data_IF_448781311695
#
_entry.id   IF_448781311695
#
_cell.length_a   1.000
_cell.length_b   1.000
_cell.length_c   1.000
_cell.angle_alpha   90.00
_cell.angle_beta   90.00
_cell.angle_gamma   90.00
#
_symmetry.space_group_name_H-M   'P 1'
#
loop_
_entity.id
_entity.type
_entity.pdbx_description
1 polymer ?
#
# COMPACT_ATOMS: atom_id res chain seq x y z
N UNK A 1 12.95 -11.67 -13.12
CA UNK A 1 12.69 -10.43 -13.68
C UNK A 1 14.06 -9.75 -13.09
N UNK A 2 14.52 -9.01 -12.43
CA UNK A 2 15.84 -8.39 -12.14
C UNK A 2 17.19 -9.00 -12.69
N UNK A 3 17.60 -9.94 -11.91
CA UNK A 3 18.38 -10.90 -12.97
C UNK A 3 18.36 -11.30 -14.02
N UNK A 4 17.22 -11.34 -14.72
CA UNK A 4 17.35 -12.34 -15.89
C UNK A 4 17.32 -11.24 -16.83
N UNK A 5 17.15 -9.23 -16.51
CA UNK A 5 17.43 -8.18 -17.50
C UNK A 5 18.69 -7.92 -17.28
N UNK A 6 19.75 -8.59 -16.34
CA UNK A 6 20.90 -7.83 -15.76
C UNK A 6 20.95 -6.61 -14.61
N UNK A 7 19.90 -6.63 -14.06
CA UNK A 7 19.33 -6.05 -13.29
C UNK A 7 20.30 -6.03 -11.89
N UNK A 8 19.98 -5.02 -10.92
CA UNK A 8 20.52 -4.84 -9.50
C UNK A 8 19.35 -5.35 -8.61
N UNK A 9 19.69 -5.38 -7.14
CA UNK A 9 19.03 -5.47 -6.43
C UNK A 9 19.19 -3.78 -5.61
N UNK A 10 18.40 -3.43 -5.04
CA UNK A 10 18.71 -2.18 -3.80
C UNK A 10 18.04 -2.91 -2.29
N UNK A 11 18.94 -2.21 -1.78
CA UNK A 11 18.35 -2.90 -0.05
C UNK A 11 18.03 -1.21 0.58
N UNK A 12 16.77 -1.08 1.38
CA UNK A 12 16.03 0.09 1.31
C UNK A 12 15.84 0.00 3.39
N UNK A 13 16.18 0.87 4.37
CA UNK A 13 15.36 0.76 5.53
C UNK A 13 13.98 1.83 5.14
N UNK A 14 13.20 1.27 6.00
CA UNK A 14 11.66 1.79 5.44
C UNK A 14 11.04 1.20 7.22
N UNK A 15 9.64 1.71 7.16
CA UNK A 15 8.52 1.41 8.17
C UNK A 15 8.13 0.01 7.84
N UNK A 16 7.88 -0.44 8.77
CA UNK A 16 7.61 -2.11 8.49
C UNK A 16 5.93 -1.89 8.89
N UNK A 17 5.22 -3.07 8.45
CA UNK A 17 3.65 -2.97 8.94
C UNK A 17 3.30 -2.25 10.42
N UNK A 18 3.92 -2.76 11.55
CA UNK A 18 4.27 -2.23 12.46
C UNK A 18 4.70 -1.13 13.38
N UNK A 19 5.41 -0.02 12.48
CA UNK A 19 5.87 0.68 12.89
C UNK A 19 7.27 0.79 12.94
N UNK A 20 7.78 -0.23 13.05
CA UNK A 20 9.12 -0.34 13.50
C UNK A 20 9.65 -1.10 11.85
N UNK A 21 10.82 -0.30 11.63
CA UNK A 21 12.04 -0.30 10.60
C UNK A 21 12.24 -1.83 10.20
N UNK A 22 12.06 -1.99 9.02
CA UNK A 22 12.61 -3.35 8.17
C UNK A 22 13.34 -2.81 7.06
N UNK A 23 14.53 -4.04 6.78
CA UNK A 23 15.15 -3.90 5.75
C UNK A 23 14.02 -4.26 4.13
N UNK A 24 13.82 -3.48 3.36
CA UNK A 24 12.96 -4.19 2.40
C UNK A 24 14.12 -4.30 1.19
N UNK A 25 13.84 -5.62 0.36
CA UNK A 25 14.35 -4.84 -0.81
C UNK A 25 13.89 -4.92 -2.21
N UNK A 26 14.18 -4.42 -3.42
CA UNK A 26 13.38 -4.21 -4.32
C UNK A 26 14.32 -4.00 -5.94
N UNK A 27 13.95 -4.22 -6.79
CA UNK A 27 14.64 -5.22 -7.89
C UNK A 27 14.83 -3.05 -9.13
N UNK A 28 16.15 -2.76 -9.60
CA UNK A 28 16.14 -2.10 -10.45
C UNK A 28 16.19 -3.15 -11.99
N UNK A 29 15.69 -3.05 -12.87
CA UNK A 29 15.99 -3.65 -14.27
C UNK A 29 17.15 -3.22 -14.83
N UNK A 30 17.54 -4.00 -15.75
CA UNK A 30 19.12 -3.67 -16.69
C UNK A 30 18.81 -2.46 -17.84
N UNK A 31 17.71 -2.14 -18.00
CA UNK A 31 17.39 -0.80 -18.83
C UNK A 31 17.24 1.00 -17.84
N UNK A 32 18.36 -0.19 -16.23
CA UNK A 32 17.82 1.69 -15.44
C UNK A 32 16.51 2.14 -15.76
N UNK A 33 15.57 1.81 -15.80
CA UNK A 33 14.26 3.20 -16.33
C UNK A 33 13.17 2.05 -15.86
N UNK A 34 13.31 1.33 -15.28
CA UNK A 34 12.26 0.47 -14.56
C UNK A 34 12.32 -0.33 -12.87
N UNK A 35 11.96 -0.12 -12.43
CA UNK A 35 12.05 -0.60 -10.81
C UNK A 35 10.48 -1.80 -10.79
N UNK A 36 10.73 -2.81 -9.73
CA UNK A 36 10.55 -3.72 -9.13
C UNK A 36 10.23 -3.80 -7.93
N UNK A 37 8.99 -3.58 -7.22
CA UNK A 37 8.67 -3.46 -5.97
C UNK A 37 7.87 -4.46 -5.17
N UNK A 38 8.24 -5.28 -4.82
CA UNK A 38 6.75 -6.07 -4.14
C UNK A 38 6.51 -5.50 -2.50
N UNK A 39 5.65 -5.45 -2.55
CA UNK A 39 5.07 -4.91 -1.13
C UNK A 39 5.13 -5.57 0.05
N UNK A 40 5.16 -6.78 -0.38
CA UNK A 40 5.52 -7.93 1.03
C UNK A 40 7.12 -7.56 1.60
N UNK A 41 8.12 -6.68 0.63
CA UNK A 41 9.35 -6.44 0.84
C UNK A 41 9.14 -5.51 2.20
N UNK A 42 8.30 -4.29 2.01
CA UNK A 42 8.05 -3.85 3.38
C UNK A 42 7.09 -3.86 4.55
N UNK A 43 6.26 -4.17 3.42
CA UNK A 43 4.59 -4.54 4.19
C UNK A 43 4.30 -5.94 4.32
N UNK A 44 4.89 -6.50 4.15
CA UNK A 44 4.37 -8.45 4.07
C UNK A 44 3.91 -8.77 5.45
N UNK A 45 3.44 -9.80 5.78
CA UNK A 45 2.68 -11.04 6.82
C UNK A 45 4.06 -11.63 7.14
N UNK A 46 5.22 -12.00 6.75
CA UNK A 46 6.35 -12.19 7.25
C UNK A 46 6.90 -11.12 7.89
N UNK A 47 6.89 -10.25 8.08
CA UNK A 47 7.61 -9.35 9.14
C UNK A 47 6.51 -8.85 10.59
N UNK A 48 5.36 -9.74 10.49
CA UNK A 48 4.42 -9.64 11.63
C UNK A 48 4.57 -11.37 12.22
N UNK A 49 4.81 -11.56 13.34
CA UNK A 49 4.69 -12.68 14.04
C UNK A 49 3.32 -13.13 14.64
N UNK A 50 2.42 -14.39 13.94
CA UNK A 50 1.33 -14.71 14.20
C UNK A 50 0.54 -13.97 15.44
N UNK A 51 0.85 -14.04 16.39
CA UNK A 51 0.27 -12.94 17.95
C UNK A 51 0.03 -11.49 17.51
N UNK A 52 1.10 -10.97 16.75
CA UNK A 52 0.75 -9.86 16.58
C UNK A 52 0.26 -9.04 15.26
N UNK A 53 -0.29 -10.37 14.64
CA UNK A 53 -1.03 -9.67 13.75
C UNK A 53 -2.63 -9.07 13.73
N UNK A 54 -2.66 -7.64 13.58
CA UNK A 54 -4.41 -6.99 13.59
C UNK A 54 -3.99 -5.72 12.14
N UNK A 55 -4.86 -6.22 10.94
CA UNK A 55 -5.29 -5.69 10.02
C UNK A 55 -5.69 -4.08 10.27
N UNK A 56 -6.24 -4.03 11.71
CA UNK A 56 -6.56 -2.34 11.49
C UNK A 56 -5.23 -1.59 12.06
N UNK A 57 -3.93 -2.40 12.99
CA UNK A 57 -3.05 -1.62 13.27
C UNK A 57 -2.14 -1.68 12.25
N UNK A 58 -1.67 -2.40 11.06
CA UNK A 58 -0.59 -2.75 10.37
C UNK A 58 -1.05 -1.47 9.22
N UNK A 59 0.72 -1.08 8.66
CA UNK A 59 0.51 0.32 7.84
C UNK A 59 1.05 0.02 6.61
N UNK A 60 0.59 0.17 5.69
CA UNK A 60 1.44 0.17 4.02
C UNK A 60 2.53 1.24 3.84
N UNK A 61 3.05 1.63 4.93
CA UNK A 61 3.50 3.29 4.70
C UNK A 61 5.07 3.23 3.98
N UNK A 62 5.97 1.94 4.71
CA UNK A 62 7.37 1.55 3.53
C UNK A 62 7.04 1.04 2.50
N UNK A 63 5.77 0.62 2.04
CA UNK A 63 5.59 0.10 0.42
C UNK A 63 5.70 1.72 -0.46
N UNK A 64 5.24 3.10 0.53
CA UNK A 64 5.11 4.30 0.14
C UNK A 64 6.78 4.54 -0.18
N UNK A 65 7.59 4.41 1.02
CA UNK A 65 8.48 4.70 0.85
C UNK A 65 9.75 3.81 0.06
N UNK A 66 9.19 2.60 -0.39
CA UNK A 66 9.84 2.01 -1.63
C UNK A 66 9.61 2.72 -3.05
N UNK A 67 8.85 3.13 -3.16
CA UNK A 67 8.00 4.08 -3.98
C UNK A 67 9.20 5.24 -4.46
N UNK A 68 9.03 6.00 -3.31
CA UNK A 68 9.98 7.31 -3.03
C UNK A 68 11.61 6.91 -3.26
N UNK A 69 12.09 5.63 -2.84
CA UNK A 69 13.28 5.79 -3.09
C UNK A 69 13.35 5.26 -4.58
N UNK A 70 12.17 4.71 -5.29
CA UNK A 70 12.65 4.24 -6.77
C UNK A 70 12.33 5.63 -7.58
N UNK A 71 11.27 6.42 -7.55
CA UNK A 71 11.71 7.78 -7.88
C UNK A 71 12.77 8.68 -7.66
N UNK A 72 13.20 8.50 -6.76
CA UNK A 72 14.70 9.44 -6.59
C UNK A 72 15.96 8.63 -7.44
N UNK A 73 15.41 7.39 -7.75
CA UNK A 73 16.63 7.40 -8.54
C UNK A 73 15.96 7.52 -9.99
N UNK A 74 15.22 8.17 -10.56
CA UNK A 74 14.83 8.84 -11.66
C UNK A 74 13.90 7.50 -12.54
N UNK A 75 13.48 6.28 -11.87
CA UNK A 75 12.81 5.24 -12.73
C UNK A 75 11.30 5.98 -13.52
N UNK A 76 11.14 5.77 -14.45
CA UNK A 76 10.06 6.06 -15.51
C UNK A 76 9.15 4.78 -15.27
N UNK A 77 9.37 4.08 -14.84
CA UNK A 77 8.32 2.78 -14.76
C UNK A 77 8.42 2.53 -13.17
N UNK A 78 7.15 1.84 -13.02
CA UNK A 78 7.37 0.71 -11.57
C UNK A 78 6.93 0.06 -12.10
N UNK A 79 6.80 -1.67 -11.55
CA UNK A 79 6.05 -3.20 -11.62
C UNK A 79 6.05 -3.25 -10.15
N UNK A 80 4.15 -2.89 -9.75
CA UNK A 80 4.18 -3.05 -7.92
C UNK A 80 3.68 -4.31 -7.81
N UNK A 81 4.16 -5.54 -7.47
CA UNK A 81 3.75 -6.56 -7.14
C UNK A 81 2.74 -6.11 -5.86
N UNK A 82 1.52 -6.77 -5.35
CA UNK A 82 0.81 -6.38 -4.25
C UNK A 82 0.74 -7.82 -3.16
N UNK A 83 0.96 -8.83 -3.49
CA UNK A 83 0.51 -10.10 -2.99
C UNK A 83 1.42 -10.22 -1.54
N UNK A 84 1.10 -11.42 -0.64
CA UNK A 84 1.67 -11.11 0.61
C UNK A 84 1.29 -10.30 1.83
N UNK A 85 0.45 -9.31 1.28
CA UNK A 85 0.77 -7.78 2.27
C UNK A 85 -0.03 -8.55 3.89
N UNK A 86 0.54 -7.86 5.16
CA UNK A 86 -0.13 -7.55 6.31
C UNK A 86 -1.26 -6.53 6.87
N UNK A 87 -1.61 -5.79 5.96
CA UNK A 87 -1.97 -4.60 5.76
C UNK A 87 -3.26 -4.53 5.53
N UNK A 88 -4.34 -3.63 5.93
CA UNK A 88 -5.89 -3.49 5.21
C UNK A 88 -5.65 -2.10 5.96
N UNK A 89 -4.92 -1.05 5.45
CA UNK A 89 -5.40 -0.07 5.44
C UNK A 89 -5.83 0.81 4.09
N UNK A 90 -6.05 0.16 3.02
CA UNK A 90 -6.66 0.33 1.84
C UNK A 90 -5.23 1.19 0.72
N UNK A 91 -4.37 1.29 1.68
CA UNK A 91 -2.85 1.97 1.01
C UNK A 91 -2.97 3.25 1.57
N UNK A 92 -3.46 3.59 2.69
CA UNK A 92 -3.54 4.94 3.14
C UNK A 92 -1.70 5.19 3.68
N UNK A 93 -1.27 4.16 4.16
CA UNK A 93 -0.06 4.47 4.76
C UNK A 93 0.86 4.95 3.37
N UNK A 94 0.99 3.98 2.21
CA UNK A 94 1.21 4.27 1.46
C UNK A 94 1.24 5.70 1.08
N UNK A 95 -0.36 5.91 1.00
CA UNK A 95 -0.04 7.32 0.22
C UNK A 95 0.51 8.20 0.97
N UNK A 96 0.50 8.40 2.20
CA UNK A 96 1.13 9.05 3.50
C UNK A 96 2.45 9.27 3.16
N UNK A 97 3.41 8.14 3.12
CA UNK A 97 4.43 8.23 2.75
C UNK A 97 4.88 8.94 1.19
N UNK A 98 3.64 9.07 0.21
CA UNK A 98 4.03 9.53 -1.05
C UNK A 98 3.21 11.46 -0.79
N UNK A 99 3.12 11.49 0.14
CA UNK A 99 3.07 12.95 0.68
C UNK A 99 1.24 13.38 0.45
N UNK A 100 0.55 12.16 0.52
CA UNK A 100 -0.75 12.88 0.67
C UNK A 100 -1.22 12.73 1.74
N UNK A 101 -2.23 13.92 2.37
CA UNK A 101 -2.42 14.59 3.47
C UNK A 101 -4.03 13.91 3.95
N UNK A 102 -3.73 12.65 4.61
CA UNK A 102 -5.32 12.42 4.92
C UNK A 102 -6.10 12.67 6.44
N UNK A 103 -7.00 13.79 6.51
CA UNK A 103 -7.56 14.17 7.58
C UNK A 103 -8.66 13.70 8.22
N UNK A 104 -9.41 13.65 9.34
CA UNK A 104 -10.32 14.02 10.37
C UNK A 104 -10.85 14.90 10.11
N UNK A 105 -12.35 14.54 10.39
CA UNK A 105 -13.50 16.02 10.28
C UNK A 105 -12.16 17.25 11.57
N UNK A 106 -12.31 16.85 12.48
CA UNK A 106 -11.20 17.77 13.45
C UNK A 106 -9.77 18.96 12.62
N UNK A 107 -9.76 18.04 11.24
CA UNK A 107 -8.43 18.31 10.32
C UNK A 107 -7.54 18.11 11.10
N UNK A 108 -7.13 16.80 11.85
CA UNK A 108 -5.86 16.50 12.17
C UNK A 108 -5.24 15.39 11.17
N UNK A 109 -4.71 14.72 11.10
CA UNK A 109 -3.95 14.25 10.61
C UNK A 109 -4.47 12.70 10.94
N UNK A 110 -4.65 11.58 9.93
CA UNK A 110 -4.89 10.44 10.42
C UNK A 110 -3.93 9.15 11.01
N UNK A 111 -3.91 8.47 12.22
CA UNK A 111 -2.66 8.00 12.66
C UNK A 111 -3.02 6.52 11.80
N UNK A 112 -1.67 5.73 11.59
CA UNK A 112 -1.49 4.59 10.58
C UNK A 112 -2.39 3.45 11.15
N UNK A 113 -2.62 3.27 9.90
CA UNK A 113 -3.61 1.60 10.36
C UNK A 113 -4.61 2.02 9.38
N UNK A 114 -5.59 0.82 9.41
CA UNK A 114 -6.73 0.66 8.73
C UNK A 114 -7.84 0.92 9.78
N UNK A 115 -7.79 0.92 11.04
CA UNK A 115 -9.15 1.38 11.97
C UNK A 115 -8.79 2.73 12.04
N UNK A 116 -7.84 3.88 11.28
CA UNK A 116 -8.01 5.02 11.31
C UNK A 116 -8.81 5.74 10.01
N UNK A 117 -9.15 4.94 9.43
CA UNK A 117 -9.60 5.22 7.90
C UNK A 117 -11.08 5.26 8.31
N UNK A 118 -11.61 4.81 9.47
CA UNK A 118 -12.96 4.70 9.69
C UNK A 118 -13.46 6.87 10.37
N UNK A 119 -12.64 7.21 10.88
CA UNK A 119 -12.40 8.94 10.99
C UNK A 119 -12.31 9.69 9.37
N UNK A 120 -11.81 9.07 8.46
CA UNK A 120 -11.06 9.57 7.02
C UNK A 120 -12.28 10.72 6.88
N UNK A 121 -12.12 12.18 6.96
CA UNK A 121 -13.24 13.09 6.26
C UNK A 121 -12.59 13.94 5.36
N UNK A 122 -11.21 14.03 4.98
CA UNK A 122 -10.50 14.64 3.24
C UNK A 122 -9.27 14.00 3.06
N UNK A 123 -9.38 14.25 2.05
CA UNK A 123 -7.61 13.96 0.89
C UNK A 123 -7.51 15.27 0.82
N UNK A 124 -5.86 15.66 0.54
CA UNK A 124 -5.29 16.69 0.46
C UNK A 124 -4.27 16.01 -0.69
N UNK A 125 -4.08 16.12 -1.95
CA UNK A 125 -3.05 15.31 -2.55
C UNK A 125 -1.90 16.41 -3.25
N UNK A 126 -1.91 17.94 -2.69
CA UNK A 126 -0.87 18.97 -2.56
C UNK A 126 0.42 18.82 -2.25
N UNK A 127 0.25 18.11 -1.27
CA UNK A 127 1.71 17.42 -1.13
C UNK A 127 2.26 16.09 -1.95
N UNK A 128 1.59 15.67 -2.46
CA UNK A 128 1.72 14.53 -3.30
C UNK A 128 2.98 14.26 -4.25
N UNK A 129 3.74 13.24 -4.10
CA UNK A 129 5.39 13.64 -4.33
C UNK A 129 5.58 13.86 -5.68
N UNK A 130 6.38 14.77 -6.84
CA UNK A 130 6.01 15.67 -7.74
C UNK A 130 6.15 14.57 -8.98
N UNK A 131 7.27 13.67 -8.91
CA UNK A 131 7.12 13.07 -10.00
C UNK A 131 6.08 11.22 -10.48
N UNK A 132 5.91 11.56 -9.27
CA UNK A 132 4.59 10.38 -9.21
C UNK A 132 3.73 10.40 -10.92
N UNK A 133 3.43 12.18 -11.03
CA UNK A 133 3.31 12.15 -12.53
C UNK A 133 3.63 11.69 -13.74
N UNK A 134 4.73 11.53 -13.16
CA UNK A 134 6.01 11.40 -14.87
C UNK A 134 6.42 10.11 -14.87
N UNK A 135 6.02 9.05 -14.12
CA UNK A 135 6.02 7.45 -13.68
C UNK A 135 4.93 6.71 -13.84
N UNK A 136 5.25 5.89 -14.91
CA UNK A 136 4.34 5.00 -14.94
C UNK A 136 4.18 3.79 -14.00
N UNK A 137 3.24 3.45 -13.15
CA UNK A 137 2.97 2.35 -12.58
C UNK A 137 1.80 1.23 -12.63
N UNK A 138 2.44 0.03 -12.90
CA UNK A 138 1.82 -1.07 -13.45
C UNK A 138 1.81 -1.96 -11.96
N UNK A 139 0.66 -2.27 -11.81
CA UNK A 139 0.42 -3.01 -10.60
C UNK A 139 -0.01 -4.62 -11.03
N UNK A 140 0.84 -5.44 -10.11
CA UNK A 140 0.57 -6.78 -10.59
C UNK A 140 -0.39 -7.21 -9.87
N UNK A 141 -1.80 -7.74 -9.94
CA UNK A 141 -2.81 -8.02 -9.32
C UNK A 141 -3.46 -9.69 -9.35
N UNK A 142 -3.41 -10.82 -9.08
CA UNK A 142 -3.48 -11.99 -9.33
C UNK A 142 -5.32 -12.42 -8.99
N UNK A 143 -5.70 -11.23 -8.84
CA UNK A 143 -7.43 -11.15 -7.60
C UNK A 143 -8.10 -10.38 -8.35
N UNK A 144 -9.33 -10.46 -8.53
CA UNK A 144 -10.14 -9.71 -9.26
C UNK A 144 -11.27 -9.25 -8.08
N UNK A 145 -11.05 -9.05 -6.65
CA UNK A 145 -11.81 -8.72 -5.82
C UNK A 145 -11.79 -7.14 -5.28
N UNK A 146 -13.10 -6.50 -5.24
CA UNK A 146 -13.31 -5.11 -5.47
C UNK A 146 -13.02 -4.59 -4.09
N UNK A 147 -12.73 -3.50 -3.92
CA UNK A 147 -12.22 -3.04 -2.52
C UNK A 147 -12.82 -3.08 -1.22
N UNK A 148 -14.50 -3.54 -1.57
CA UNK A 148 -15.61 -3.23 -0.65
C UNK A 148 -16.80 -4.81 -0.93
N UNK A 149 -17.32 -4.89 0.21
CA UNK A 149 -18.41 -5.85 -0.20
C UNK A 149 -18.42 -7.02 0.38
N UNK A 150 -18.89 -7.81 0.03
CA UNK A 150 -19.66 -8.76 0.52
C UNK A 150 -17.78 -10.13 -0.21
N UNK A 151 -17.82 -9.96 -1.16
CA UNK A 151 -16.61 -10.51 -1.82
C UNK A 151 -15.29 -9.17 -2.47
N UNK A 152 -15.03 -8.55 -1.10
CA UNK A 152 -13.91 -7.68 -0.70
C UNK A 152 -12.88 -7.83 -0.34
N UNK A 153 -11.94 -6.92 -0.45
CA UNK A 153 -10.82 -7.04 -0.10
C UNK A 153 -10.71 -7.42 1.18
N UNK A 154 -10.87 -6.69 2.39
CA UNK A 154 -10.75 -6.69 3.37
C UNK A 154 -12.03 -8.59 3.69
N UNK A 155 -13.09 -9.16 3.30
CA UNK A 155 -13.79 -10.08 3.15
C UNK A 155 -13.21 -11.10 3.24
N UNK A 156 -12.47 -11.49 2.15
CA UNK A 156 -11.60 -12.19 1.93
C UNK A 156 -10.06 -12.88 2.09
N UNK A 157 -9.48 -11.77 2.26
CA UNK A 157 -7.81 -11.36 2.71
C UNK A 157 -7.94 -11.39 4.42
N UNK A 158 -8.42 -10.59 5.01
CA UNK A 158 -8.14 -10.51 6.40
C UNK A 158 -7.91 -11.80 7.48
N UNK A 159 -8.67 -12.49 7.50
CA UNK A 159 -8.76 -14.26 7.61
C UNK A 159 -7.21 -14.33 7.81
N UNK A 160 -6.39 -14.12 7.15
CA UNK A 160 -5.23 -14.67 6.83
C UNK A 160 -4.30 -13.74 7.68
N UNK A 161 -4.90 -12.52 8.17
CA UNK A 161 -3.94 -11.13 8.68
C UNK A 161 -4.35 -11.53 10.03
N UNK A 162 -5.17 -12.07 10.31
CA UNK A 162 -5.42 -12.53 12.04
C UNK A 162 -6.57 -12.31 12.54
N UNK A 163 -8.01 -11.92 11.85
CA UNK A 163 -9.36 -11.92 12.29
C UNK A 163 -10.58 -13.04 12.33
N UNK A 164 -11.29 -12.95 12.64
CA UNK A 164 -12.50 -13.82 12.67
C UNK A 164 -13.66 -13.19 12.11
N UNK A 165 -14.84 -13.95 11.32
CA UNK A 165 -15.42 -13.40 10.51
C UNK A 165 -16.66 -12.78 10.90
N UNK A 166 -16.76 -12.56 12.00
CA UNK A 166 -17.70 -11.72 12.50
C UNK A 166 -17.67 -10.21 12.23
N UNK A 167 -16.63 -9.61 11.90
CA UNK A 167 -16.19 -7.80 12.21
C UNK A 167 -16.88 -7.43 10.53
N UNK A 168 -17.07 -8.10 10.26
CA UNK A 168 -17.75 -7.53 8.58
C UNK A 168 -18.96 -6.71 8.32
N UNK A 169 -19.66 -7.10 8.81
CA UNK A 169 -21.06 -6.01 8.88
C UNK A 169 -20.57 -4.45 9.01
N UNK A 170 -20.00 -3.87 10.01
CA UNK A 170 -19.69 -2.68 10.58
C UNK A 170 -18.44 -2.07 9.98
N UNK A 171 -17.86 -2.77 9.10
CA UNK A 171 -16.47 -2.41 8.38
C UNK A 171 -16.78 -1.65 7.01
N UNK A 172 -17.51 -2.65 6.54
CA UNK A 172 -17.52 -2.38 5.18
C UNK A 172 -18.93 -1.27 4.67
N UNK A 173 -19.66 -0.68 5.95
CA UNK A 173 -20.37 0.50 5.67
C UNK A 173 -19.86 1.92 5.42
N UNK A 174 -18.38 1.59 6.52
CA UNK A 174 -17.70 3.25 6.58
C UNK A 174 -16.66 3.17 5.71
N UNK A 175 -16.80 2.37 5.06
CA UNK A 175 -15.18 2.44 3.54
C UNK A 175 -16.00 2.32 1.95
N UNK A 176 -17.22 2.44 2.58
CA UNK A 176 -17.86 3.10 1.01
C UNK A 176 -17.89 4.32 0.71
N UNK A 177 -18.05 5.06 2.14
CA UNK A 177 -17.90 6.79 2.01
C UNK A 177 -16.55 7.80 1.22
N UNK A 178 -15.37 6.73 1.93
CA UNK A 178 -13.96 6.78 1.47
C UNK A 178 -13.69 6.70 0.04
N UNK A 179 -13.68 4.67 -0.49
CA UNK A 179 -13.35 4.79 -1.41
C UNK A 179 -13.79 4.94 -2.74
N UNK A 180 -15.22 5.48 -3.26
CA UNK A 180 -15.46 6.60 -4.10
C UNK A 180 -14.51 7.56 -4.44
N UNK A 181 -13.66 8.17 -3.53
CA UNK A 181 -12.77 9.16 -3.94
C UNK A 181 -11.62 8.58 -4.47
N UNK A 182 -11.32 7.48 -4.69
CA UNK A 182 -9.76 6.42 -5.19
C UNK A 182 -10.13 5.77 -6.50
N UNK A 183 -11.00 5.72 -6.94
CA UNK A 183 -11.50 4.38 -8.22
C UNK A 183 -11.88 5.46 -9.34
N UNK A 184 -11.14 6.01 -10.15
CA UNK A 184 -11.06 6.53 -11.21
C UNK A 184 -10.82 4.98 -12.29
N UNK A 185 -11.41 4.31 -12.42
CA UNK A 185 -11.18 3.68 -13.80
C UNK A 185 -10.65 4.19 -14.91
N UNK A 186 -9.23 4.07 -15.25
CA UNK A 186 -9.33 4.03 -16.44
C UNK A 186 -8.44 2.76 -17.19
N UNK A 187 -10.08 1.79 -18.20
CA UNK A 187 -9.93 1.04 -19.15
C UNK A 187 -8.64 1.09 -19.68
N UNK A 188 -7.71 0.22 -19.14
CA UNK A 188 -6.67 -0.10 -20.38
C UNK A 188 -7.38 -0.98 -21.31
N UNK A 189 -7.83 -0.71 -22.70
CA UNK A 189 -8.63 -1.47 -23.65
C UNK A 189 -6.82 -1.70 -24.20
#
# INVERSE_FOLDING_TARGET
>A
MVEASGGRYVDQWVQGPLGQPVTARWGMLGDSDTAVIEMAAASGLHHVSPELRNPLNTTSYGTGELIVAALERGVKRIILGIGGSATNDGGAGMMQALGVILRDKQGRSLPPGGEALAALASIDLSGCHPLLRKVSITVACDVNNPLCGPQGASAIFAHKKGRQRKWWTLWTRRWKTGADIFIRRRDVR
#
